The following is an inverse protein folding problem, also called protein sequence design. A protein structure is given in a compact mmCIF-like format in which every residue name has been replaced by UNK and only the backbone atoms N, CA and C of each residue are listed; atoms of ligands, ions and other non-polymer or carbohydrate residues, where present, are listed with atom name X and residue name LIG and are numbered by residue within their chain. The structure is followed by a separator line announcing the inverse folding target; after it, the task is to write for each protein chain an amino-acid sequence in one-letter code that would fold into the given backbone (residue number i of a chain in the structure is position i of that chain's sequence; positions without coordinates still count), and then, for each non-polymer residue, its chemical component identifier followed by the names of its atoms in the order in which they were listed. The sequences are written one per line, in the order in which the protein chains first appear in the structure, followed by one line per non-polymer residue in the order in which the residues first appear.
data_IF_520312887967
#
_entry.id   IF_520312887967
#
_cell.length_a   1.000
_cell.length_b   1.000
_cell.length_c   1.000
_cell.angle_alpha   90.00
_cell.angle_beta   90.00
_cell.angle_gamma   90.00
#
_symmetry.space_group_name_H-M   'P 1'
#
loop_
_entity.id
_entity.type
_entity.pdbx_description
1 polymer ?
#
# COMPACT_ATOMS: atom_id res chain seq x y z
N UNK A 1 60.86 -21.06 1.49
CA UNK A 1 60.61 -20.22 0.47
C UNK A 1 58.88 -20.22 0.65
N UNK A 2 58.35 -19.67 -0.28
CA UNK A 2 57.04 -19.32 -0.58
C UNK A 2 55.91 -19.70 -0.08
N UNK A 3 54.41 -19.27 0.16
CA UNK A 3 53.37 -18.60 -0.49
C UNK A 3 52.19 -18.34 0.51
N UNK A 4 51.62 -17.16 1.09
CA UNK A 4 50.32 -16.33 1.15
C UNK A 4 49.39 -17.43 1.56
N UNK A 5 48.83 -16.67 2.21
CA UNK A 5 47.56 -16.37 2.83
C UNK A 5 45.89 -17.63 2.25
N UNK A 6 45.36 -17.94 2.58
CA UNK A 6 44.35 -17.95 2.27
C UNK A 6 43.21 -17.89 3.60
N UNK A 7 42.55 -16.87 3.89
CA UNK A 7 40.85 -17.21 4.95
C UNK A 7 39.92 -17.56 3.48
N UNK A 8 39.13 -18.69 4.84
CA UNK A 8 37.94 -19.44 3.71
C UNK A 8 36.91 -19.31 5.16
N UNK A 9 35.80 -18.72 4.71
CA UNK A 9 34.21 -18.90 4.43
C UNK A 9 33.26 -18.93 6.09
N UNK A 10 33.13 -18.15 6.55
CA UNK A 10 31.74 -17.93 7.14
C UNK A 10 30.72 -19.41 7.11
N UNK A 11 30.12 -19.12 8.39
CA UNK A 11 28.54 -19.72 8.47
C UNK A 11 27.96 -19.48 7.94
N UNK A 12 27.19 -20.84 8.03
CA UNK A 12 25.76 -21.13 7.81
C UNK A 12 24.37 -19.98 7.19
N UNK A 13 23.71 -20.49 6.05
CA UNK A 13 22.59 -19.89 6.29
C UNK A 13 21.52 -21.24 6.38
N UNK A 14 20.34 -20.86 7.45
CA UNK A 14 18.80 -21.45 7.45
C UNK A 14 17.96 -20.47 7.59
N UNK A 15 17.44 -20.29 6.36
CA UNK A 15 15.64 -20.12 6.58
C UNK A 15 14.68 -20.90 5.29
N UNK A 16 14.15 -21.83 6.23
CA UNK A 16 12.97 -22.46 5.80
C UNK A 16 11.55 -21.82 5.95
N UNK A 17 11.01 -21.54 4.76
CA UNK A 17 10.02 -20.95 4.03
C UNK A 17 8.91 -21.88 3.73
N UNK A 18 8.16 -21.76 4.70
CA UNK A 18 7.55 -22.89 4.85
C UNK A 18 6.18 -22.10 4.24
N UNK A 19 5.68 -22.65 2.63
CA UNK A 19 4.69 -22.57 1.85
C UNK A 19 3.95 -23.73 2.12
N UNK A 20 2.43 -23.72 2.29
CA UNK A 20 1.60 -24.85 2.20
C UNK A 20 0.99 -24.35 0.79
N UNK A 21 1.02 -25.39 -0.19
CA UNK A 21 0.16 -26.23 -0.95
C UNK A 21 -0.57 -26.58 -0.86
N UNK A 22 -1.87 -27.13 -1.36
CA UNK A 22 -2.82 -27.65 -2.24
C UNK A 22 -4.09 -27.68 -2.36
N UNK A 23 -4.84 -27.98 -2.86
CA UNK A 23 -4.62 -28.23 -4.71
C UNK A 23 -5.53 -28.53 -5.68
N UNK A 24 -5.73 -29.04 -7.03
CA UNK A 24 -6.60 -29.24 -8.02
C UNK A 24 -6.54 -30.74 -8.25
N UNK A 25 -7.61 -31.24 -8.21
CA UNK A 25 -8.06 -32.58 -8.62
C UNK A 25 -8.89 -32.49 -9.64
N UNK A 26 -9.30 -32.84 -10.67
CA UNK A 26 -10.95 -33.21 -11.31
C UNK A 26 -11.32 -34.69 -10.90
N UNK A 27 -12.71 -34.77 -11.02
CA UNK A 27 -13.39 -35.68 -10.63
C UNK A 27 -14.67 -35.49 -10.96
N UNK A 28 -15.27 -35.99 -11.17
CA UNK A 28 -17.31 -35.43 -11.07
C UNK A 28 -18.10 -35.94 -10.12
N UNK A 29 -18.31 -35.56 -9.44
CA UNK A 29 -19.15 -35.37 -8.43
C UNK A 29 -19.39 -34.04 -7.94
N UNK A 30 -20.63 -33.03 -8.40
CA UNK A 30 -20.79 -31.87 -7.66
C UNK A 30 -21.36 -31.51 -6.33
N UNK A 31 -20.67 -31.72 -5.20
CA UNK A 31 -20.24 -31.41 -4.15
C UNK A 31 -20.83 -30.18 -4.14
N UNK A 32 -21.98 -29.27 -3.33
CA UNK A 32 -22.03 -28.04 -3.00
C UNK A 32 -20.54 -27.52 -2.26
N UNK A 33 -20.14 -26.62 -2.84
CA UNK A 33 -19.05 -25.76 -2.17
C UNK A 33 -19.87 -24.98 -1.54
N UNK A 34 -20.25 -25.41 -0.09
CA UNK A 34 -20.19 -24.01 0.81
C UNK A 34 -19.13 -22.99 1.00
N UNK A 35 -19.75 -21.86 1.63
CA UNK A 35 -18.71 -21.11 1.89
C UNK A 35 -17.83 -21.43 3.12
N UNK A 36 -16.41 -21.60 3.14
CA UNK A 36 -15.48 -22.00 4.04
C UNK A 36 -15.01 -20.90 5.59
N UNK A 37 -15.53 -19.69 5.10
CA UNK A 37 -15.88 -18.48 5.85
C UNK A 37 -16.74 -18.35 6.26
N UNK A 38 -17.30 -18.32 7.65
CA UNK A 38 -18.68 -17.43 8.45
C UNK A 38 -19.31 -16.50 8.13
N UNK A 39 -20.65 -16.16 7.64
CA UNK A 39 -21.63 -15.24 7.44
C UNK A 39 -22.33 -14.74 8.47
N UNK A 40 -21.82 -13.96 9.72
CA UNK A 40 -22.88 -14.20 10.94
C UNK A 40 -23.48 -12.69 10.36
N UNK A 41 -25.01 -12.80 10.96
CA UNK A 41 -25.67 -11.88 11.39
C UNK A 41 -25.39 -11.24 13.04
N UNK A 42 -25.01 -9.73 12.65
CA UNK A 42 -24.98 -9.21 14.39
C UNK A 42 -26.05 -7.61 14.11
N UNK A 43 -26.18 -7.57 15.57
CA UNK A 43 -26.89 -6.52 16.39
C UNK A 43 -26.53 -5.95 17.54
N UNK A 44 -27.01 -5.17 17.73
CA UNK A 44 -26.64 -4.22 19.02
C UNK A 44 -25.96 -5.38 20.09
N UNK A 45 -26.39 -6.59 20.05
CA UNK A 45 -26.27 -7.50 21.23
C UNK A 45 -24.74 -7.96 21.03
N UNK A 46 -23.81 -7.43 19.76
CA UNK A 46 -22.68 -7.92 19.85
C UNK A 46 -22.18 -6.42 19.94
N UNK A 47 -22.17 -5.48 20.57
CA UNK A 47 -21.82 -4.28 21.35
C UNK A 47 -21.31 -2.95 19.61
N UNK A 48 -21.46 -2.59 20.86
CA UNK A 48 -19.77 -1.09 20.03
C UNK A 48 -18.61 -1.94 19.69
N UNK A 49 -19.04 -2.48 17.81
CA UNK A 49 -17.32 -2.70 17.62
C UNK A 49 -16.15 -1.74 17.50
N UNK A 50 -15.17 -1.77 18.30
CA UNK A 50 -13.85 -1.93 17.75
C UNK A 50 -12.90 -1.72 16.21
N UNK A 51 -12.02 -0.79 15.89
CA UNK A 51 -11.28 -1.11 14.76
C UNK A 51 -10.40 -2.30 15.17
N UNK A 52 -10.19 -2.89 15.96
CA UNK A 52 -9.04 -4.05 15.79
C UNK A 52 -10.35 -5.24 15.77
N UNK A 53 -11.57 -4.83 16.45
CA UNK A 53 -12.54 -6.43 16.32
C UNK A 53 -12.86 -6.61 14.94
N UNK A 54 -13.17 -5.71 13.61
CA UNK A 54 -13.45 -5.61 12.58
C UNK A 54 -12.28 -5.93 11.71
N UNK A 55 -10.89 -5.25 11.97
CA UNK A 55 -9.46 -5.54 11.11
C UNK A 55 -9.39 -7.06 11.24
N UNK A 56 -9.87 -7.72 12.92
CA UNK A 56 -9.71 -9.21 12.60
C UNK A 56 -10.55 -9.93 12.43
N UNK A 57 -11.93 -9.84 12.56
CA UNK A 57 -12.98 -10.20 11.48
C UNK A 57 -12.87 -10.51 10.10
N UNK A 58 -11.89 -9.60 9.07
CA UNK A 58 -11.97 -9.42 8.43
C UNK A 58 -11.76 -11.06 7.24
N UNK A 59 -10.81 -11.72 8.20
CA UNK A 59 -10.34 -12.73 8.06
C UNK A 59 -11.48 -13.98 8.15
N UNK A 60 -12.22 -13.91 9.07
CA UNK A 60 -13.18 -14.89 9.46
C UNK A 60 -14.37 -15.28 8.69
N UNK A 61 -14.50 -13.95 8.42
CA UNK A 61 -16.44 -13.80 7.41
C UNK A 61 -15.96 -14.03 6.18
N UNK A 62 -17.14 -14.42 5.08
CA UNK A 62 -17.22 -14.07 3.92
C UNK A 62 -17.93 -12.72 4.04
N UNK A 63 -19.19 -12.03 4.53
CA UNK A 63 -19.53 -10.89 4.81
C UNK A 63 -20.28 -10.91 5.88
N UNK A 64 -20.47 -10.28 6.46
CA UNK A 64 -22.02 -9.77 7.60
C UNK A 64 -22.81 -8.99 7.44
N UNK A 65 -23.92 -9.32 8.14
CA UNK A 65 -25.54 -8.96 7.81
C UNK A 65 -25.83 -8.16 8.83
N UNK A 66 -26.14 -6.48 9.06
CA UNK A 66 -26.10 -6.01 10.76
C UNK A 66 -27.60 -5.51 10.65
N UNK A 67 -27.94 -5.65 11.64
CA UNK A 67 -29.39 -5.31 11.76
C UNK A 67 -29.00 -3.52 11.65
N UNK A 68 -30.28 -3.28 11.51
CA UNK A 68 -30.31 -1.57 11.56
C UNK A 68 -31.65 -1.03 12.01
N UNK A 69 -32.34 -1.90 12.23
CA UNK A 69 -33.57 -0.96 12.64
C UNK A 69 -34.36 -2.12 13.61
N UNK A 70 -35.30 -1.99 14.49
CA UNK A 70 -35.98 -2.91 15.31
C UNK A 70 -37.51 -2.10 14.80
N UNK A 71 -38.05 -2.48 13.68
CA UNK A 71 -39.42 -1.75 12.93
C UNK A 71 -39.18 -0.19 12.69
N UNK A 72 -39.99 1.03 12.64
CA UNK A 72 -39.58 2.10 12.24
C UNK A 72 -39.42 2.49 13.76
N UNK A 73 -39.83 2.13 14.83
CA UNK A 73 -39.77 2.75 16.51
C UNK A 73 -38.43 2.91 16.67
N UNK A 74 -37.21 2.13 16.39
CA UNK A 74 -35.99 1.91 16.76
C UNK A 74 -34.69 1.34 15.93
N UNK A 75 -33.90 2.06 16.07
CA UNK A 75 -32.84 2.31 15.49
C UNK A 75 -32.12 1.59 16.41
N UNK A 76 -30.72 0.18 15.42
CA UNK A 76 -29.75 -0.04 16.44
C UNK A 76 -28.54 1.10 16.93
N UNK A 77 -28.65 0.51 18.33
CA UNK A 77 -27.63 1.62 18.63
C UNK A 77 -26.25 1.95 17.97
N UNK A 78 -25.80 0.42 17.96
CA UNK A 78 -24.29 0.38 17.17
C UNK A 78 -24.37 -0.20 15.50
N UNK A 79 -25.35 -0.58 15.05
CA UNK A 79 -25.10 -0.25 13.06
C UNK A 79 -24.75 0.78 12.78
N UNK A 80 -25.07 1.60 12.70
CA UNK A 80 -23.92 3.25 12.58
C UNK A 80 -22.44 2.93 12.70
N UNK A 81 -22.00 2.69 13.87
CA UNK A 81 -20.90 2.57 14.11
C UNK A 81 -19.73 1.31 13.61
N UNK A 82 -20.61 0.11 13.60
CA UNK A 82 -20.25 -1.18 12.94
C UNK A 82 -20.04 -1.11 11.21
N UNK A 83 -21.36 -0.78 10.79
CA UNK A 83 -21.19 -0.28 9.37
C UNK A 83 -20.28 0.12 9.18
N UNK A 84 -20.02 1.35 9.43
CA UNK A 84 -19.02 2.75 9.57
C UNK A 84 -17.28 1.99 9.19
N UNK A 85 -16.96 0.87 10.43
CA UNK A 85 -15.81 0.18 10.04
C UNK A 85 -15.89 -1.17 9.23
N UNK A 86 -16.80 -1.46 8.79
CA UNK A 86 -16.74 -2.31 7.87
C UNK A 86 -16.67 -1.72 6.11
N UNK A 87 -16.94 -0.90 6.34
CA UNK A 87 -16.66 0.42 4.93
C UNK A 87 -14.97 0.56 5.28
N UNK A 88 -14.42 0.99 6.09
CA UNK A 88 -13.17 1.53 6.07
C UNK A 88 -12.39 0.16 5.97
N UNK A 89 -12.69 -1.05 6.39
CA UNK A 89 -11.65 -2.09 6.66
C UNK A 89 -11.91 -3.17 5.34
N UNK A 90 -12.78 -2.67 4.64
CA UNK A 90 -13.42 -3.75 3.80
C UNK A 90 -13.61 -4.66 3.62
N UNK A 91 -14.97 -5.15 5.08
CA UNK A 91 -15.60 -6.05 4.82
C UNK A 91 -17.24 -6.03 4.29
N UNK A 92 -16.95 -6.65 3.34
CA UNK A 92 -18.36 -6.69 2.47
C UNK A 92 -19.51 -7.00 3.61
N UNK A 93 -21.23 -6.53 3.47
CA UNK A 93 -21.90 -6.51 4.46
C UNK A 93 -23.54 -6.14 3.76
N UNK A 94 -23.90 -6.86 4.19
CA UNK A 94 -25.87 -6.51 4.05
C UNK A 94 -26.09 -5.71 5.40
N UNK A 95 -27.20 -5.41 5.33
CA UNK A 95 -28.17 -4.88 6.18
C UNK A 95 -29.93 -5.73 6.68
N UNK A 96 -30.00 -5.97 7.60
CA UNK A 96 -31.33 -6.20 7.70
C UNK A 96 -32.52 -5.44 8.74
N UNK A 97 -33.89 -5.57 8.16
CA UNK A 97 -34.94 -4.54 8.98
C UNK A 97 -35.73 -5.63 10.05
N UNK A 98 -35.44 -5.49 11.86
CA UNK A 98 -37.00 -6.43 12.15
C UNK A 98 -37.83 -6.06 12.17
N UNK A 99 -38.80 -6.98 11.84
CA UNK A 99 -40.20 -6.50 10.91
C UNK A 99 -40.73 -6.07 12.40
N UNK A 100 -41.71 -4.92 12.12
CA UNK A 100 -42.49 -4.39 13.56
C UNK A 100 -43.97 -3.71 12.72
N UNK A 101 -44.04 -3.83 11.69
CA UNK A 101 -45.30 -3.01 11.05
C UNK A 101 -46.64 -4.03 11.05
N UNK A 102 -47.46 -2.87 11.29
CA UNK A 102 -48.82 -3.47 11.62
C UNK A 102 -50.12 -4.11 10.48
N UNK A 103 -49.27 -3.37 9.39
CA UNK A 103 -50.60 -3.11 7.56
C UNK A 103 -49.66 -2.38 7.32
N UNK A 104 -49.90 -2.89 5.75
CA UNK A 104 -49.38 -2.13 4.27
C UNK A 104 -49.06 -1.05 4.60
N UNK A 105 -49.67 -0.11 4.83
CA UNK A 105 -49.14 1.15 5.26
C UNK A 105 -48.39 1.39 6.24
N UNK A 106 -48.10 0.83 6.82
CA UNK A 106 -47.11 0.75 8.07
C UNK A 106 -45.48 0.14 7.73
N UNK A 107 -45.87 -0.92 6.98
CA UNK A 107 -44.81 -1.75 5.87
C UNK A 107 -44.49 -0.75 5.18
N UNK A 108 -44.45 0.17 4.19
CA UNK A 108 -43.94 0.85 3.32
C UNK A 108 -43.46 2.11 3.99
N UNK A 109 -43.99 2.30 5.59
CA UNK A 109 -43.28 3.36 6.21
C UNK A 109 -41.87 2.62 6.69
N UNK A 110 -42.23 1.56 7.25
CA UNK A 110 -40.92 1.11 7.84
C UNK A 110 -39.91 0.65 6.53
N UNK A 111 -40.07 0.57 5.60
CA UNK A 111 -39.21 0.29 4.11
C UNK A 111 -38.61 1.55 4.17
N UNK A 112 -39.37 3.01 3.96
CA UNK A 112 -38.52 4.22 3.20
C UNK A 112 -37.63 4.52 4.97
N UNK A 113 -37.80 4.28 6.05
CA UNK A 113 -37.22 4.71 7.57
C UNK A 113 -35.86 3.18 7.66
N UNK A 114 -36.28 2.34 7.05
CA UNK A 114 -35.26 0.99 6.64
C UNK A 114 -33.85 1.36 5.57
N UNK A 115 -34.74 1.94 4.58
CA UNK A 115 -33.93 2.53 3.58
C UNK A 115 -32.47 3.75 3.63
N UNK A 116 -34.13 4.92 4.41
CA UNK A 116 -32.89 6.42 5.21
C UNK A 116 -32.18 6.29 6.04
N UNK A 117 -32.13 5.11 6.99
CA UNK A 117 -31.03 5.05 8.11
C UNK A 117 -29.85 4.17 7.26
N UNK A 118 -30.19 2.84 6.94
CA UNK A 118 -29.38 2.26 6.19
C UNK A 118 -28.14 3.11 5.49
N UNK A 119 -26.76 2.34 5.56
CA UNK A 119 -25.25 2.44 4.78
C UNK A 119 -26.00 1.99 3.18
N UNK A 120 -25.53 3.37 2.65
CA UNK A 120 -25.17 2.83 1.24
C UNK A 120 -24.13 2.49 0.81
N UNK A 121 -23.66 1.60 1.61
CA UNK A 121 -22.41 0.43 1.28
C UNK A 121 -22.74 -0.55 1.53
N UNK A 122 -24.26 -1.01 1.92
CA UNK A 122 -24.70 -2.40 2.50
C UNK A 122 -25.18 -2.95 1.16
N UNK A 123 -24.29 -4.03 0.68
CA UNK A 123 -24.31 -4.61 -0.70
C UNK A 123 -25.73 -5.70 -0.96
N UNK A 124 -26.46 -6.05 -0.21
CA UNK A 124 -28.31 -5.74 -0.04
C UNK A 124 -29.01 -5.15 1.18
N UNK A 125 -29.63 -5.98 1.21
CA UNK A 125 -31.23 -5.21 2.11
C UNK A 125 -32.27 -6.49 2.49
N UNK A 126 -31.85 -6.59 3.76
CA UNK A 126 -32.95 -7.64 4.15
C UNK A 126 -34.07 -7.48 4.89
N UNK A 127 -35.16 -8.09 4.72
CA UNK A 127 -36.44 -7.73 5.60
C UNK A 127 -36.27 -9.48 6.70
N UNK A 128 -36.37 -9.40 7.96
CA UNK A 128 -36.47 -10.42 8.95
C UNK A 128 -37.80 -9.96 9.69
N UNK A 129 -38.46 -10.94 9.26
CA UNK A 129 -39.89 -11.27 9.29
C UNK A 129 -40.30 -12.47 9.76
N UNK A 130 -40.34 -12.49 11.43
CA UNK A 130 -40.48 -13.38 12.38
C UNK A 130 -41.59 -13.61 13.37
N UNK A 131 -42.27 -12.57 13.56
CA UNK A 131 -43.16 -12.27 14.02
C UNK A 131 -44.31 -11.61 13.53
N UNK A 132 -45.59 -11.50 13.65
CA UNK A 132 -46.75 -11.27 13.59
C UNK A 132 -47.84 -9.70 14.03
N UNK A 133 -47.11 -8.95 13.84
CA UNK A 133 -47.81 -7.81 14.53
C UNK A 133 -49.05 -7.34 13.70
N UNK A 134 -49.34 -7.67 12.05
CA UNK A 134 -50.61 -6.89 11.60
C UNK A 134 -51.97 -7.02 12.19
N UNK A 135 -52.36 -6.36 12.45
CA UNK A 135 -53.77 -6.00 12.76
C UNK A 135 -54.60 -5.32 11.77
N UNK A 136 -54.03 -5.11 10.61
CA UNK A 136 -54.90 -4.75 9.26
C UNK A 136 -54.43 -5.35 7.80
N UNK A 137 -55.22 -5.93 7.20
CA UNK A 137 -54.72 -6.10 5.84
C UNK A 137 -54.16 -8.19 6.42
N UNK A 138 -53.50 -8.61 5.43
CA UNK A 138 -52.98 -9.92 5.68
C UNK A 138 -51.32 -9.20 5.60
N UNK A 139 -50.24 -10.56 6.33
CA UNK A 139 -49.14 -10.57 6.50
C UNK A 139 -48.77 -10.97 5.10
N UNK A 140 -49.14 -11.08 3.98
CA UNK A 140 -48.54 -11.59 2.56
C UNK A 140 -48.54 -10.45 1.97
N UNK A 141 -49.63 -9.09 2.44
CA UNK A 141 -49.76 -7.94 1.78
C UNK A 141 -48.93 -7.02 2.17
N UNK A 142 -48.73 -7.18 3.64
CA UNK A 142 -48.11 -6.39 4.07
C UNK A 142 -45.87 -6.13 3.73
N UNK A 143 -45.99 -7.86 3.56
CA UNK A 143 -44.91 -7.95 3.42
C UNK A 143 -44.14 -7.45 1.88
N UNK A 144 -45.35 -8.13 0.71
CA UNK A 144 -45.12 -7.51 -0.18
C UNK A 144 -45.24 -5.62 -0.22
N UNK A 145 -46.22 -5.10 0.42
CA UNK A 145 -45.86 -3.78 0.83
C UNK A 145 -44.72 -3.51 0.94
N UNK A 146 -43.85 -3.54 1.74
CA UNK A 146 -42.29 -3.34 2.29
C UNK A 146 -41.48 -3.60 0.86
N UNK A 147 -42.01 -5.08 0.07
CA UNK A 147 -40.85 -5.73 -0.47
C UNK A 147 -41.14 -4.39 -1.87
N UNK A 148 -42.01 -3.88 -2.33
CA UNK A 148 -42.86 -2.73 -3.50
C UNK A 148 -41.78 -1.51 -3.12
N UNK A 149 -41.95 -1.20 -1.84
CA UNK A 149 -40.93 -0.23 -1.25
C UNK A 149 -39.65 0.29 -1.19
N UNK A 150 -39.11 -1.11 -0.93
CA UNK A 150 -37.74 -0.88 -0.78
C UNK A 150 -37.53 -1.24 -2.16
N UNK A 151 -37.80 -1.64 -2.92
CA UNK A 151 -37.67 -1.90 -4.77
C UNK A 151 -37.77 -0.66 -5.56
N UNK A 152 -38.47 -0.01 -5.29
CA UNK A 152 -38.69 1.27 -5.37
C UNK A 152 -37.72 2.54 -5.16
N UNK A 153 -36.89 2.06 -4.37
CA UNK A 153 -36.00 3.23 -3.52
C UNK A 153 -34.57 2.36 -4.05
N UNK A 154 -34.67 1.37 -4.00
CA UNK A 154 -33.18 1.17 -4.59
C UNK A 154 -33.26 -0.45 -5.78
N UNK A 155 -32.10 -0.19 -6.06
CA UNK A 155 -31.58 -1.58 -7.38
C UNK A 155 -31.02 -2.47 -6.44
N UNK A 156 -30.40 -2.53 -5.32
CA UNK A 156 -30.01 -3.18 -4.77
C UNK A 156 -30.57 -4.83 -4.78
N UNK A 157 -30.57 -5.73 -4.43
CA UNK A 157 -30.59 -7.68 -3.95
C UNK A 157 -31.56 -6.66 -2.68
N UNK A 158 -32.80 -7.66 -2.70
CA UNK A 158 -33.40 -7.53 -1.52
C UNK A 158 -34.22 -8.96 -0.68
N UNK A 159 -33.51 -9.24 -0.07
CA UNK A 159 -33.84 -10.78 0.61
C UNK A 159 -34.73 -10.77 1.76
N UNK A 160 -35.24 -11.68 1.90
CA UNK A 160 -36.51 -12.52 2.75
C UNK A 160 -35.84 -13.29 3.82
N UNK A 161 -36.06 -13.08 5.24
CA UNK A 161 -35.17 -13.86 6.00
C UNK A 161 -36.68 -14.21 7.01
N UNK A 162 -36.76 -15.41 7.78
CA UNK A 162 -37.70 -15.81 8.36
C UNK A 162 -37.38 -17.37 9.37
N UNK A 163 -37.81 -17.47 9.87
CA UNK A 163 -37.58 -19.41 10.40
C UNK A 163 -38.56 -20.16 9.49
N UNK A 164 -38.70 -21.21 9.02
CA UNK A 164 -38.59 -22.31 7.86
C UNK A 164 -40.75 -22.17 8.37
N UNK A 165 -40.92 -22.30 9.37
CA UNK A 165 -42.25 -22.92 10.00
C UNK A 165 -43.07 -21.23 9.41
N UNK A 166 -42.79 -20.50 10.14
CA UNK A 166 -43.41 -18.73 10.43
C UNK A 166 -43.41 -18.26 8.74
N UNK A 167 -42.21 -18.16 7.89
CA UNK A 167 -42.35 -18.08 6.32
C UNK A 167 -43.54 -19.04 5.74
N UNK A 168 -43.85 -19.72 6.05
CA UNK A 168 -44.68 -21.19 5.39
C UNK A 168 -45.89 -20.66 5.57
N UNK A 169 -46.33 -20.32 6.83
CA UNK A 169 -47.59 -19.63 7.46
C UNK A 169 -47.90 -18.36 7.57
N UNK A 170 -47.02 -17.27 7.37
CA UNK A 170 -47.44 -15.75 7.28
C UNK A 170 -47.10 -15.03 6.37
N UNK A 171 -45.75 -15.67 5.07
CA UNK A 171 -45.47 -14.67 4.42
C UNK A 171 -45.34 -15.77 2.61
N UNK A 172 -45.63 -17.01 2.68
CA UNK A 172 -45.49 -17.92 1.50
C UNK A 172 -45.72 -17.25 0.41
N UNK A 173 -46.78 -16.74 0.04
CA UNK A 173 -46.47 -16.14 -1.56
C UNK A 173 -45.77 -14.91 -1.61
N UNK A 174 -46.00 -13.65 -0.35
CA UNK A 174 -45.02 -12.63 -0.70
C UNK A 174 -43.15 -12.82 -0.92
N UNK A 175 -43.08 -13.74 0.13
CA UNK A 175 -41.71 -13.88 -0.09
C UNK A 175 -41.02 -14.30 -1.33
N UNK A 176 -41.88 -14.91 -2.00
CA UNK A 176 -41.38 -15.66 -3.52
C UNK A 176 -40.86 -14.32 -4.51
N UNK A 177 -41.24 -13.05 -4.09
CA UNK A 177 -40.76 -11.99 -4.97
C UNK A 177 -39.29 -11.28 -4.43
N UNK A 178 -38.93 -11.69 -3.45
CA UNK A 178 -37.26 -11.16 -3.24
C UNK A 178 -36.32 -12.04 -4.01
N UNK A 179 -35.34 -11.27 -4.06
CA UNK A 179 -34.08 -12.00 -5.09
C UNK A 179 -33.48 -12.98 -4.17
N UNK A 180 -33.19 -13.39 -2.86
CA UNK A 180 -32.85 -14.48 -2.25
C UNK A 180 -33.53 -14.63 -1.45
N UNK A 181 -34.10 -15.93 -0.36
CA UNK A 181 -34.21 -16.36 0.92
C UNK A 181 -33.18 -16.27 1.66
N UNK A 182 -33.33 -15.75 3.06
CA UNK A 182 -32.57 -16.18 3.90
C UNK A 182 -33.39 -17.37 4.81
N UNK A 183 -33.26 -18.68 5.14
CA UNK A 183 -34.09 -19.38 5.85
C UNK A 183 -33.44 -19.84 7.25
N UNK A 184 -34.00 -19.60 8.15
CA UNK A 184 -33.25 -20.34 9.57
C UNK A 184 -34.05 -21.58 10.13
N UNK A 185 -32.90 -22.78 10.21
CA UNK A 185 -33.19 -24.04 10.76
C UNK A 185 -32.48 -24.36 11.44
N UNK A 186 -32.25 -24.43 12.71
CA UNK A 186 -31.17 -24.98 13.64
C UNK A 186 -30.74 -26.55 13.94
N UNK A 187 -31.90 -27.23 13.26
CA UNK A 187 -31.71 -29.00 13.54
C UNK A 187 -31.43 -29.21 12.14
N UNK A 188 -32.09 -28.75 10.97
CA UNK A 188 -32.02 -29.61 9.76
C UNK A 188 -31.90 -28.42 8.86
N UNK A 189 -31.15 -28.67 7.20
CA UNK A 189 -30.95 -27.52 6.23
C UNK A 189 -32.75 -27.54 6.45
N UNK A 190 -33.57 -26.45 5.66
CA UNK A 190 -34.61 -26.06 4.99
C UNK A 190 -35.08 -26.70 3.86
N UNK A 191 -36.18 -26.99 3.80
CA UNK A 191 -37.35 -27.75 3.07
C UNK A 191 -37.91 -27.07 2.10
N UNK A 192 -37.56 -25.59 2.48
CA UNK A 192 -38.19 -25.04 1.63
C UNK A 192 -37.52 -24.26 0.79
N UNK A 193 -37.50 -23.22 -0.26
CA UNK A 193 -36.47 -22.52 -1.23
C UNK A 193 -35.80 -21.90 -0.02
N UNK A 194 -34.43 -21.79 -0.45
CA UNK A 194 -33.40 -20.77 0.10
C UNK A 194 -32.33 -20.53 -0.58
N UNK A 195 -31.71 -19.73 -0.05
CA UNK A 195 -30.10 -18.87 -0.67
C UNK A 195 -29.18 -18.74 0.39
N UNK A 196 -29.76 -18.51 1.80
CA UNK A 196 -28.75 -18.33 2.44
C UNK A 196 -29.65 -19.51 3.40
N UNK A 197 -28.72 -20.06 4.74
CA UNK A 197 -28.87 -20.92 6.01
C UNK A 197 -28.69 -20.46 6.62
N UNK A 198 -29.32 -19.62 7.84
CA UNK A 198 -29.06 -19.92 9.02
C UNK A 198 -28.99 -20.74 10.23
N UNK A 199 -27.97 -21.58 10.21
CA UNK A 199 -28.12 -23.36 10.71
C UNK A 199 -27.88 -23.30 12.12
N UNK A 200 -27.20 -22.32 12.52
CA UNK A 200 -26.78 -21.92 14.05
C UNK A 200 -27.03 -20.80 14.79
N UNK A 201 -27.08 -20.14 15.90
CA UNK A 201 -27.31 -19.05 16.86
C UNK A 201 -25.61 -19.28 18.02
N UNK A 202 -24.83 -20.40 17.63
CA UNK A 202 -24.15 -20.69 18.51
C UNK A 202 -22.78 -21.05 17.98
N UNK A 203 -22.83 -19.45 16.84
CA UNK A 203 -21.20 -20.03 16.11
C UNK A 203 -20.28 -18.74 17.17
N UNK A 204 -19.26 -19.61 17.67
CA UNK A 204 -18.02 -18.60 18.02
C UNK A 204 -16.94 -17.74 17.26
N UNK A 205 -17.13 -16.22 17.26
CA UNK A 205 -16.09 -15.47 16.40
C UNK A 205 -14.79 -15.01 17.13
N UNK A 206 -13.88 -15.73 16.98
CA UNK A 206 -12.66 -14.97 18.03
C UNK A 206 -12.53 -13.88 17.66
N UNK A 207 -12.79 -13.02 16.47
CA UNK A 207 -12.91 -12.00 16.73
C UNK A 207 -13.47 -10.66 17.43
N UNK A 208 -14.70 -11.59 18.19
CA UNK A 208 -15.37 -10.49 18.85
C UNK A 208 -15.20 -11.18 20.26
N UNK A 209 -15.23 -12.40 20.30
CA UNK A 209 -14.79 -12.95 21.72
C UNK A 209 -16.52 -13.22 22.42
N UNK A 210 -16.93 -13.29 21.08
CA UNK A 210 -18.52 -13.81 21.34
C UNK A 210 -19.27 -15.18 20.73
N UNK A 211 -20.34 -15.49 20.84
CA UNK A 211 -20.88 -16.52 20.01
C UNK A 211 -22.44 -15.85 19.68
N UNK A 212 -22.07 -15.71 18.07
CA UNK A 212 -22.88 -14.90 17.12
C UNK A 212 -24.01 -16.03 16.40
N UNK A 213 -25.26 -15.81 15.54
CA UNK A 213 -25.83 -16.90 14.71
C UNK A 213 -24.49 -16.49 13.66
N UNK A 214 -25.18 -17.41 12.87
CA UNK A 214 -24.31 -18.04 11.77
C UNK A 214 -24.80 -18.56 10.51
N UNK A 215 -24.93 -18.09 9.33
CA UNK A 215 -25.46 -18.91 8.19
C UNK A 215 -24.21 -19.39 6.79
N UNK A 216 -24.77 -20.35 5.78
CA UNK A 216 -23.92 -20.65 5.35
C UNK A 216 -24.92 -20.21 3.58
N UNK A 217 -24.30 -19.73 2.92
CA UNK A 217 -25.02 -19.57 1.14
C UNK A 217 -24.59 -20.46 0.39
N UNK A 218 -25.92 -20.72 -0.09
CA UNK A 218 -25.76 -22.23 -1.15
C UNK A 218 -25.53 -21.60 -2.30
N UNK A 219 -24.41 -21.92 -2.88
CA UNK A 219 -23.18 -21.29 -3.73
C UNK A 219 -23.62 -22.06 -5.12
N UNK A 220 -24.49 -22.96 -5.30
CA UNK A 220 -25.37 -23.03 -6.45
C UNK A 220 -26.25 -22.52 -6.88
N UNK A 221 -27.08 -22.00 -5.77
CA UNK A 221 -28.12 -20.77 -5.88
C UNK A 221 -27.39 -19.40 -6.24
N UNK A 222 -26.97 -18.78 -5.61
CA UNK A 222 -25.79 -17.24 -5.56
C UNK A 222 -24.46 -16.80 -5.20
N UNK A 223 -23.68 -17.04 -5.88
CA UNK A 223 -22.22 -17.08 -5.48
C UNK A 223 -21.77 -16.01 -4.32
N UNK A 224 -20.96 -15.98 -4.00
CA UNK A 224 -21.02 -15.62 -3.15
C UNK A 224 -20.42 -14.20 -3.36
N UNK A 225 -19.93 -13.59 -4.62
CA UNK A 225 -19.81 -12.51 -5.18
C UNK A 225 -21.40 -11.71 -5.33
N UNK A 226 -22.62 -12.33 -5.27
CA UNK A 226 -23.96 -11.66 -5.57
C UNK A 226 -23.97 -11.46 -4.21
N UNK A 227 -23.37 -11.85 -2.63
CA UNK A 227 -23.76 -11.24 -2.14
C UNK A 227 -23.05 -10.08 -1.43
N UNK A 228 -21.83 -10.32 -2.20
CA UNK A 228 -20.64 -9.21 -2.23
C UNK A 228 -20.14 -7.78 -2.88
N UNK A 229 -20.61 -8.07 -4.53
CA UNK A 229 -20.12 -7.02 -5.64
C UNK A 229 -20.56 -5.60 -5.48
N UNK A 230 -21.15 -5.17 -4.71
CA UNK A 230 -21.31 -4.06 -4.02
C UNK A 230 -20.45 -2.94 -3.35
N UNK A 231 -19.35 -4.28 -2.72
CA UNK A 231 -18.00 -3.57 -2.02
C UNK A 231 -16.93 -3.81 -3.16
N UNK A 232 -16.93 -4.95 -4.18
CA UNK A 232 -16.03 -5.03 -5.15
C UNK A 232 -16.11 -3.15 -5.92
N UNK A 233 -17.01 -3.10 -6.25
CA UNK A 233 -17.04 -1.71 -6.52
C UNK A 233 -16.61 -0.56 -5.85
N UNK A 234 -16.39 -0.62 -4.66
CA UNK A 234 -16.53 0.35 -3.30
C UNK A 234 -14.78 0.11 -2.57
N UNK A 235 -14.70 -1.09 -3.27
CA UNK A 235 -13.01 -1.12 -3.03
C UNK A 235 -12.13 -1.04 -4.03
N UNK A 236 -12.71 -0.78 -5.32
CA UNK A 236 -11.82 -0.30 -6.32
C UNK A 236 -11.87 1.22 -6.02
N UNK A 237 -12.90 1.89 -5.82
CA UNK A 237 -12.97 3.41 -5.70
C UNK A 237 -12.07 3.95 -4.70
N UNK A 238 -11.95 3.21 -3.20
CA UNK A 238 -11.24 3.23 -2.05
C UNK A 238 -10.11 2.86 -2.17
N UNK A 239 -9.74 1.62 -3.05
CA UNK A 239 -8.03 1.35 -2.91
C UNK A 239 -7.32 2.38 -4.11
N UNK A 240 -8.15 2.80 -4.75
CA UNK A 240 -7.46 3.89 -5.29
C UNK A 240 -7.24 5.26 -4.80
N UNK A 241 -8.24 5.44 -3.52
CA UNK A 241 -8.03 7.10 -2.52
C UNK A 241 -7.01 5.97 -1.46
N UNK A 242 -7.14 4.95 -0.76
CA UNK A 242 -6.58 4.86 0.17
C UNK A 242 -5.12 4.00 0.07
N UNK A 243 -4.78 4.10 -0.99
CA UNK A 243 -3.31 3.52 -1.71
C UNK A 243 -2.00 4.07 -1.08
N UNK A 244 -1.41 3.68 0.00
CA UNK A 244 -0.39 4.60 0.60
C UNK A 244 0.51 4.51 -0.16
N UNK A 245 0.27 5.92 -0.49
CA UNK A 245 0.88 6.84 -1.25
C UNK A 245 3.05 6.22 -1.39
N UNK A 246 3.04 5.55 -2.21
CA UNK A 246 4.75 5.00 -2.46
C UNK A 246 5.30 5.96 -2.75
N UNK A 247 5.59 7.24 -1.81
CA UNK A 247 6.11 8.31 -2.53
C UNK A 247 7.26 7.47 -3.21
N UNK A 248 7.72 8.45 -4.51
CA UNK A 248 9.43 8.06 -4.99
C UNK A 248 10.11 9.22 -4.38
N UNK A 249 11.44 8.08 -5.12
CA UNK A 249 12.68 9.34 -4.10
C UNK A 249 12.74 10.57 -4.13
N UNK A 250 12.34 11.41 -2.85
CA UNK A 250 12.89 12.41 -2.90
C UNK A 250 13.64 13.51 -2.61
N UNK A 251 14.64 13.08 -2.61
CA UNK A 251 16.43 13.30 -2.05
C UNK A 251 17.17 13.90 -2.42
N UNK A 252 16.99 14.67 -3.80
CA UNK A 252 17.80 15.16 -5.19
C UNK A 252 18.55 16.31 -4.46
N UNK A 253 19.23 16.85 -4.60
CA UNK A 253 20.02 17.94 -4.79
C UNK A 253 20.59 18.46 -5.87
N UNK A 254 20.61 19.80 -5.60
CA UNK A 254 21.26 21.13 -6.78
C UNK A 254 22.14 20.06 -7.46
N UNK A 255 22.35 20.26 -8.36
CA UNK A 255 23.86 19.52 -9.34
C UNK A 255 23.64 18.67 -9.59
N UNK A 256 22.86 17.65 -9.17
CA UNK A 256 22.56 16.18 -9.97
C UNK A 256 21.64 16.71 -10.84
N UNK A 257 22.02 15.33 -11.76
CA UNK A 257 21.31 15.38 -12.87
C UNK A 257 20.21 14.13 -12.97
N UNK A 258 18.81 14.40 -13.51
CA UNK A 258 18.02 13.29 -13.58
C UNK A 258 17.68 12.87 -15.10
N UNK A 259 17.50 11.36 -15.05
CA UNK A 259 16.78 11.27 -16.74
C UNK A 259 15.29 11.23 -16.29
N UNK A 260 14.97 12.14 -17.22
CA UNK A 260 12.84 12.57 -17.12
C UNK A 260 12.43 11.55 -17.98
N UNK A 261 11.06 11.08 -17.74
CA UNK A 261 10.96 9.23 -17.95
C UNK A 261 9.93 9.66 -18.97
N UNK A 262 9.95 8.71 -20.09
CA UNK A 262 8.61 8.93 -20.98
C UNK A 262 7.41 8.80 -20.76
N UNK A 263 7.00 8.60 -19.41
CA UNK A 263 5.50 8.71 -18.76
C UNK A 263 5.84 10.11 -18.38
N UNK A 264 6.15 11.18 -18.23
CA UNK A 264 6.61 12.72 -17.48
C UNK A 264 5.57 13.47 -18.53
N UNK A 265 4.62 13.55 -17.94
CA UNK A 265 3.41 13.96 -19.19
C UNK A 265 3.17 15.71 -18.79
N UNK A 266 3.08 16.04 -17.24
CA UNK A 266 2.81 16.94 -16.95
C UNK A 266 4.07 17.80 -15.94
N UNK A 267 4.65 19.24 -16.25
CA UNK A 267 5.17 19.79 -15.05
C UNK A 267 4.70 20.00 -13.71
N UNK A 268 5.29 20.52 -12.45
CA UNK A 268 4.49 20.67 -11.31
C UNK A 268 3.28 21.68 -11.25
N UNK A 269 3.39 22.95 -12.48
CA UNK A 269 2.80 23.85 -12.39
C UNK A 269 1.24 22.99 -13.64
N UNK A 270 1.47 21.91 -13.60
CA UNK A 270 -0.02 21.46 -14.52
C UNK A 270 0.53 21.05 -15.94
N UNK A 271 1.31 22.32 -16.65
CA UNK A 271 1.39 22.07 -18.14
C UNK A 271 1.93 21.18 -18.68
N UNK A 272 2.01 20.74 -19.84
CA UNK A 272 1.93 19.97 -20.60
C UNK A 272 3.64 19.82 -20.61
N UNK A 273 4.40 18.28 -20.58
CA UNK A 273 5.48 18.52 -21.45
C UNK A 273 5.48 17.83 -22.93
N UNK A 274 6.30 18.53 -23.68
CA UNK A 274 6.10 18.19 -24.53
C UNK A 274 7.24 16.89 -24.79
N UNK A 275 6.72 15.65 -25.99
CA UNK A 275 7.31 14.76 -26.18
C UNK A 275 8.90 14.27 -26.17
N UNK A 276 9.55 15.42 -26.90
CA UNK A 276 10.61 16.04 -27.45
C UNK A 276 11.55 15.89 -26.34
N UNK A 277 11.22 16.60 -25.53
CA UNK A 277 11.29 16.84 -23.46
C UNK A 277 11.78 16.01 -22.81
N UNK A 278 10.72 14.44 -22.89
CA UNK A 278 11.17 13.59 -21.82
C UNK A 278 12.27 12.44 -22.76
N UNK A 279 12.69 11.26 -22.21
CA UNK A 279 13.55 10.67 -22.28
C UNK A 279 15.17 11.16 -22.57
N UNK A 280 14.92 12.47 -21.96
CA UNK A 280 16.80 13.05 -21.69
C UNK A 280 17.38 12.92 -20.97
N UNK A 281 18.67 13.36 -20.24
CA UNK A 281 19.10 13.93 -18.89
C UNK A 281 19.01 15.19 -19.07
N UNK A 282 18.54 15.59 -18.00
CA UNK A 282 18.70 16.98 -17.60
C UNK A 282 19.77 17.34 -16.23
N UNK A 283 20.52 18.79 -15.79
CA UNK A 283 20.97 18.96 -14.58
C UNK A 283 19.93 19.78 -13.71
N UNK A 284 19.73 19.03 -12.71
CA UNK A 284 18.85 19.70 -11.42
C UNK A 284 19.95 21.28 -11.00
N UNK A 285 19.26 22.39 -11.31
CA UNK A 285 19.62 23.82 -10.87
C UNK A 285 18.98 24.10 -8.88
N UNK A 286 17.75 23.62 -9.09
CA UNK A 286 17.33 24.33 -7.57
C UNK A 286 16.16 22.65 -7.40
N UNK A 287 15.89 22.79 -6.22
CA UNK A 287 15.03 21.59 -5.70
C UNK A 287 14.47 22.68 -4.54
N UNK A 288 13.32 21.95 -4.28
CA UNK A 288 12.23 22.63 -3.30
C UNK A 288 10.95 21.37 -2.68
N UNK A 289 10.84 21.75 -1.47
CA UNK A 289 9.69 20.58 -0.83
C UNK A 289 8.62 20.83 -1.30
N UNK A 290 8.28 20.15 -1.63
CA UNK A 290 6.70 19.99 -2.51
C UNK A 290 5.67 18.65 -2.15
N UNK A 291 4.40 18.49 -1.73
CA UNK A 291 3.55 17.42 -1.94
C UNK A 291 2.78 17.44 -2.72
N UNK A 292 2.80 16.44 -4.03
CA UNK A 292 2.07 16.54 -4.86
C UNK A 292 2.58 15.30 -5.89
N UNK A 293 1.20 14.61 -5.82
CA UNK A 293 0.74 13.26 -6.52
C UNK A 293 1.92 12.11 -5.43
N UNK A 294 2.67 11.70 -6.56
CA UNK A 294 3.57 10.90 -5.33
C UNK A 294 5.03 11.24 -5.00
N UNK A 295 5.34 12.55 -5.09
CA UNK A 295 6.36 13.53 -5.13
C UNK A 295 6.41 14.36 -3.71
N UNK A 296 7.57 14.22 -2.98
CA UNK A 296 7.92 14.72 -1.75
C UNK A 296 8.66 16.36 -2.24
N UNK A 297 9.05 16.28 -3.59
CA UNK A 297 10.03 17.50 -3.96
C UNK A 297 9.55 17.89 -5.62
N UNK A 298 9.92 18.91 -5.68
CA UNK A 298 9.80 19.46 -6.97
C UNK A 298 11.30 19.68 -7.70
N UNK A 299 11.92 19.27 -8.61
CA UNK A 299 13.40 20.05 -9.42
C UNK A 299 13.27 20.67 -10.72
N UNK A 300 14.05 21.96 -10.29
CA UNK A 300 13.78 22.89 -11.47
C UNK A 300 14.52 22.56 -12.41
N UNK A 301 14.46 22.61 -13.47
CA UNK A 301 15.58 22.07 -14.80
C UNK A 301 15.62 23.38 -15.56
N UNK A 302 16.75 23.47 -15.09
CA UNK A 302 16.89 25.23 -16.05
C UNK A 302 16.57 25.52 -17.76
N UNK A 303 17.53 24.14 -18.20
CA UNK A 303 16.79 23.99 -19.53
C UNK A 303 15.83 24.07 -20.21
N UNK A 304 14.98 23.67 -19.96
CA UNK A 304 13.14 23.76 -19.94
C UNK A 304 12.50 24.71 -19.07
N UNK A 305 13.56 25.54 -18.01
CA UNK A 305 12.88 26.72 -17.59
C UNK A 305 11.51 26.07 -16.52
N UNK A 306 11.51 24.98 -16.03
CA UNK A 306 10.52 24.41 -15.44
C UNK A 306 10.44 23.75 -14.08
N UNK A 307 9.59 23.17 -13.73
CA UNK A 307 9.63 22.16 -12.22
C UNK A 307 8.83 20.82 -12.51
N UNK A 308 9.75 20.03 -12.72
CA UNK A 308 9.46 18.84 -12.60
C UNK A 308 8.98 18.33 -11.10
N UNK A 309 7.88 17.19 -11.14
CA UNK A 309 7.95 16.52 -10.20
C UNK A 309 9.36 15.14 -9.84
N UNK A 310 9.56 15.17 -8.60
CA UNK A 310 10.54 13.86 -8.11
C UNK A 310 10.32 12.40 -9.04
N UNK A 311 9.09 12.20 -8.53
CA UNK A 311 8.18 10.75 -9.39
C UNK A 311 8.89 10.64 -10.98
N UNK A 312 9.01 11.67 -11.45
CA UNK A 312 8.78 11.99 -13.50
C UNK A 312 10.35 11.58 -13.83
N UNK A 313 11.74 11.34 -12.67
CA UNK A 313 12.84 11.11 -13.39
C UNK A 313 13.76 10.35 -12.40
N UNK A 314 14.69 9.66 -12.38
CA UNK A 314 15.56 9.07 -12.14
C UNK A 314 16.79 9.84 -11.97
N UNK A 315 17.57 9.65 -11.09
CA UNK A 315 18.98 10.27 -10.94
C UNK A 315 20.22 9.71 -10.92
N UNK A 316 20.96 10.08 -11.60
CA UNK A 316 22.18 9.38 -11.29
C UNK A 316 23.71 10.31 -11.85
N UNK A 317 24.39 10.15 -11.14
CA UNK A 317 25.66 10.76 -11.31
C UNK A 317 26.13 10.49 -12.50
N UNK A 318 26.59 11.59 -13.40
CA UNK A 318 26.90 11.56 -14.69
C UNK A 318 28.38 12.87 -14.77
N UNK A 319 29.06 11.87 -15.52
CA UNK A 319 30.73 12.79 -15.94
C UNK A 319 31.65 11.95 -15.99
N UNK A 320 33.14 11.82 -16.06
CA UNK A 320 34.04 11.20 -15.87
C UNK A 320 34.09 9.91 -14.88
N UNK A 321 34.73 10.60 -13.53
CA UNK A 321 35.16 10.11 -12.79
C UNK A 321 34.23 10.40 -11.65
N UNK A 322 34.22 9.63 -10.52
CA UNK A 322 34.25 9.85 -9.11
C UNK A 322 34.62 8.97 -8.54
N UNK A 323 34.32 8.78 -7.21
CA UNK A 323 34.23 7.99 -5.64
C UNK A 323 33.23 8.74 -4.96
N UNK A 324 31.93 7.54 -4.43
CA UNK A 324 30.82 7.31 -4.11
C UNK A 324 30.39 6.53 -2.67
N UNK A 325 30.29 6.71 -1.58
CA UNK A 325 29.96 6.51 -0.43
C UNK A 325 28.57 5.56 -0.92
N UNK A 326 28.36 4.36 -0.34
CA UNK A 326 26.94 3.62 -0.57
C UNK A 326 26.06 4.00 0.76
N UNK A 327 25.04 4.15 0.39
CA UNK A 327 24.14 3.76 1.29
C UNK A 327 23.01 2.60 1.15
N UNK A 328 23.20 1.89 0.77
CA UNK A 328 22.70 -0.09 0.71
C UNK A 328 23.50 -0.50 0.18
N UNK A 329 23.34 -1.80 0.42
CA UNK A 329 23.92 -2.83 -0.66
C UNK A 329 23.61 -3.13 -1.77
N UNK A 330 24.92 -2.88 -2.35
CA UNK A 330 24.63 -2.96 -4.14
C UNK A 330 25.59 -4.08 -4.46
N UNK A 331 24.38 -4.99 -5.69
CA UNK A 331 25.48 -6.30 -6.03
C UNK A 331 26.47 -5.73 -7.37
N UNK A 332 27.13 -6.67 -7.30
CA UNK A 332 28.53 -5.84 -8.80
C UNK A 332 28.31 -7.10 -9.99
N UNK A 333 28.44 -6.58 -10.75
CA UNK A 333 27.77 -6.52 -11.99
C UNK A 333 29.14 -7.10 -13.33
N UNK A 334 28.99 -7.66 -13.99
CA UNK A 334 30.42 -8.01 -15.66
C UNK A 334 29.70 -6.53 -16.73
N UNK A 335 28.96 -6.47 -16.79
CA UNK A 335 28.07 -5.71 -17.86
C UNK A 335 27.56 -4.34 -17.37
N UNK A 336 27.48 -3.59 -18.29
CA UNK A 336 27.13 -2.11 -17.93
C UNK A 336 25.49 -2.09 -18.15
N UNK A 337 24.87 -3.51 -18.83
CA UNK A 337 23.18 -3.03 -18.73
C UNK A 337 22.83 -3.69 -17.24
N UNK A 338 23.57 -4.40 -16.10
CA UNK A 338 23.42 -4.84 -15.08
C UNK A 338 22.45 -6.13 -15.62
N UNK A 339 22.70 -7.11 -16.07
CA UNK A 339 22.36 -8.38 -16.33
C UNK A 339 22.87 -9.98 -16.34
N UNK A 340 24.10 -8.94 -15.81
CA UNK A 340 25.28 -10.26 -15.11
C UNK A 340 25.95 -10.08 -13.87
N UNK A 341 25.04 -10.75 -13.08
CA UNK A 341 25.84 -10.33 -11.37
C UNK A 341 27.04 -11.63 -11.41
N UNK A 342 27.76 -10.79 -11.05
CA UNK A 342 28.90 -11.63 -10.67
C UNK A 342 29.20 -12.08 -9.10
N UNK A 343 28.12 -12.52 -8.55
CA UNK A 343 27.98 -13.03 -7.04
C UNK A 343 28.82 -12.25 -6.21
N UNK A 344 29.62 -11.25 -6.61
CA UNK A 344 29.91 -10.27 -5.33
C UNK A 344 29.49 -9.14 -5.35
N UNK A 345 29.41 -8.44 -3.67
CA UNK A 345 28.99 -7.04 -3.95
C UNK A 345 29.40 -6.30 -3.07
N UNK A 346 29.12 -4.94 -2.49
CA UNK A 346 29.41 -4.08 -1.86
C UNK A 346 28.14 -3.76 -1.02
N UNK A 347 28.98 -3.23 0.35
CA UNK A 347 27.58 -2.99 1.64
C UNK A 347 27.55 -1.39 1.49
N UNK A 348 26.80 -1.04 2.56
CA UNK A 348 26.14 0.36 3.27
C UNK A 348 27.58 0.73 3.98
N UNK A 349 27.98 1.88 3.84
CA UNK A 349 29.10 2.76 4.34
C UNK A 349 30.60 2.82 3.50
N UNK A 350 30.43 1.40 2.17
CA UNK A 350 31.55 0.98 1.71
C UNK A 350 31.90 2.58 0.84
N UNK A 351 33.25 2.66 0.40
CA UNK A 351 33.62 3.69 -0.73
C UNK A 351 33.94 2.76 -2.07
N UNK A 352 33.23 3.00 -2.85
CA UNK A 352 33.82 2.69 -4.30
C UNK A 352 34.00 3.91 -5.57
N UNK A 353 35.34 3.96 -6.23
CA UNK A 353 35.84 4.79 -6.95
C UNK A 353 35.55 4.13 -8.76
N UNK A 354 35.08 4.45 -9.48
CA UNK A 354 35.03 4.74 -10.88
C UNK A 354 34.95 5.26 -11.83
N UNK A 355 35.14 5.01 -13.24
CA UNK A 355 34.43 5.81 -14.61
C UNK A 355 33.12 5.66 -14.35
N UNK A 356 32.51 6.92 -14.64
CA UNK A 356 31.32 6.87 -14.89
C UNK A 356 30.94 6.47 -16.52
N UNK A 357 29.93 5.92 -16.78
CA UNK A 357 29.47 5.26 -17.95
C UNK A 357 28.18 5.50 -18.13
N UNK A 358 28.00 5.74 -19.54
CA UNK A 358 26.12 5.15 -19.74
C UNK A 358 26.19 3.47 -19.92
N UNK A 359 25.19 3.27 -19.50
CA UNK A 359 24.36 2.13 -20.07
C UNK A 359 24.33 2.12 -21.73
N UNK A 360 23.79 0.85 -22.02
CA UNK A 360 24.04 0.39 -23.40
C UNK A 360 22.66 1.18 -23.85
N UNK A 361 21.83 1.07 -22.91
CA UNK A 361 20.04 1.97 -23.09
C UNK A 361 20.24 3.14 -23.25
N UNK A 362 21.44 3.70 -22.87
CA UNK A 362 21.78 5.34 -22.98
C UNK A 362 20.48 6.15 -22.29
N UNK A 363 19.96 5.34 -21.30
CA UNK A 363 18.95 5.85 -20.36
C UNK A 363 19.19 5.89 -18.98
N UNK A 364 20.21 5.30 -18.02
CA UNK A 364 21.29 5.33 -17.37
C UNK A 364 22.63 5.29 -17.02
N UNK A 365 22.94 5.61 -15.89
CA UNK A 365 24.36 5.40 -15.88
C UNK A 365 25.13 4.41 -14.89
N UNK A 366 26.10 4.21 -15.08
CA UNK A 366 27.10 2.88 -14.30
C UNK A 366 28.07 3.50 -13.59
N UNK A 367 28.79 3.04 -12.17
CA UNK A 367 30.23 3.27 -11.98
C UNK A 367 30.91 2.11 -12.57
N UNK A 368 31.62 1.80 -12.94
CA UNK A 368 32.73 1.34 -13.71
C UNK A 368 34.01 1.41 -12.91
N UNK A 369 34.00 -0.11 -11.76
CA UNK A 369 35.40 0.15 -10.83
C UNK A 369 36.30 -1.08 -12.00
N UNK A 370 37.03 -1.27 -10.74
CA UNK A 370 38.23 -2.40 -11.59
C UNK A 370 37.35 -4.03 -11.03
N UNK A 371 36.40 -4.37 -10.66
CA UNK A 371 35.71 -5.42 -10.48
C UNK A 371 34.51 -5.78 -11.19
N UNK A 372 33.84 -4.97 -11.75
CA UNK A 372 32.39 -4.63 -11.87
C UNK A 372 31.84 -3.15 -12.68
N UNK A 373 30.67 -3.48 -12.52
CA UNK A 373 29.89 -2.12 -12.89
C UNK A 373 28.85 -2.19 -11.89
N UNK A 374 28.45 -1.31 -11.38
CA UNK A 374 27.47 -0.52 -10.43
C UNK A 374 26.58 0.29 -10.58
N UNK A 375 25.01 0.52 -10.08
CA UNK A 375 24.17 1.40 -10.56
C UNK A 375 24.65 3.18 -10.33
N UNK A 376 24.84 3.90 -10.69
CA UNK A 376 25.52 5.33 -10.53
C UNK A 376 23.89 5.99 -9.73
N UNK A 377 22.91 5.75 -9.67
CA UNK A 377 21.66 6.22 -9.27
C UNK A 377 21.90 6.77 -7.91
N UNK A 378 21.32 8.15 -7.98
CA UNK A 378 21.98 9.46 -6.20
C UNK A 378 20.95 8.10 -5.24
N UNK A 379 20.36 7.63 -5.12
CA UNK A 379 19.35 7.02 -3.87
C UNK A 379 20.01 6.01 -3.72
N UNK A 380 21.08 5.59 -4.06
CA UNK A 380 22.06 4.23 -4.08
C UNK A 380 23.58 4.32 -3.19
N UNK A 381 23.99 6.10 -3.29
CA UNK A 381 25.25 6.15 -2.84
C UNK A 381 25.12 8.35 -2.88
N UNK A 382 25.98 8.64 -2.39
CA UNK A 382 26.75 10.22 -1.81
C UNK A 382 27.88 10.26 -2.87
N UNK A 383 28.42 11.27 -2.91
CA UNK A 383 29.60 11.93 -3.65
C UNK A 383 30.38 11.14 -1.66
N UNK A 384 31.50 10.66 -2.29
CA UNK A 384 32.47 10.26 -0.81
C UNK A 384 33.13 11.60 -0.55
N UNK A 385 33.64 13.17 -1.22
CA UNK A 385 34.16 14.14 -1.27
C UNK A 385 33.03 15.11 -0.74
N UNK A 386 33.10 16.38 -0.23
CA UNK A 386 33.11 17.70 -0.11
C UNK A 386 32.65 18.23 -1.38
N UNK A 387 31.97 18.70 -2.06
CA UNK A 387 31.98 19.18 -3.27
C UNK A 387 31.89 20.51 -3.97
N UNK A 388 31.00 21.26 -2.86
CA UNK A 388 31.36 22.76 -2.47
C UNK A 388 31.64 23.03 -0.61
N UNK A 389 32.25 24.31 -0.51
CA UNK A 389 32.68 24.97 0.75
C UNK A 389 31.46 25.04 1.13
N UNK A 390 31.32 24.50 2.64
CA UNK A 390 30.47 25.63 3.55
C UNK A 390 30.45 26.42 3.72
N UNK A 391 29.69 27.22 4.18
CA UNK A 391 30.19 28.93 5.03
C UNK A 391 30.51 28.98 5.68
N UNK A 392 30.51 28.17 7.05
CA UNK A 392 31.54 27.94 8.14
C UNK A 392 32.96 27.86 7.77
N UNK A 393 33.68 28.00 6.29
CA UNK A 393 34.64 27.62 5.83
C UNK A 393 35.78 27.05 6.89
N UNK A 394 34.87 26.29 7.78
CA UNK A 394 36.11 25.49 8.75
C UNK A 394 35.60 24.16 8.16
N UNK A 395 36.79 22.80 8.46
CA UNK A 395 36.30 21.68 8.80
C UNK A 395 37.23 21.05 9.69
N UNK A 396 36.60 19.78 10.66
CA UNK A 396 37.63 19.37 11.56
C UNK A 396 37.97 18.27 11.25
N UNK A 397 39.06 17.98 11.33
CA UNK A 397 39.71 16.15 11.33
C UNK A 397 38.80 15.07 11.74
N UNK A 398 38.79 13.98 11.13
CA UNK A 398 38.10 12.67 11.83
C UNK A 398 39.30 11.69 12.42
N UNK A 399 39.74 11.77 11.78
CA UNK A 399 41.31 10.87 11.70
C UNK A 399 42.73 11.84 11.53
N UNK A 400 44.05 11.67 11.83
CA UNK A 400 45.10 11.91 10.90
C UNK A 400 45.05 11.87 9.85
N UNK A 401 45.12 12.92 9.01
CA UNK A 401 45.47 13.48 7.89
C UNK A 401 46.83 14.25 8.10
N UNK A 402 47.07 14.27 6.81
CA UNK A 402 48.63 15.13 6.08
C UNK A 402 48.03 16.56 5.44
N UNK A 403 48.42 17.82 5.55
CA UNK A 403 48.35 18.95 4.68
C UNK A 403 49.87 18.44 3.43
N UNK A 404 49.68 19.27 2.43
CA UNK A 404 50.28 18.35 1.29
C UNK A 404 50.78 20.11 0.74
N UNK A 405 51.91 20.54 0.04
CA UNK A 405 52.25 21.34 -0.55
C UNK A 405 51.95 21.58 -2.15
N UNK A 406 51.26 20.48 -2.32
CA UNK A 406 51.23 20.17 -3.92
C UNK A 406 49.70 19.61 -3.86
N UNK A 407 48.49 19.84 -5.02
CA UNK A 407 47.46 19.02 -4.89
C UNK A 407 47.01 17.55 -5.42
N UNK A 408 48.60 17.17 -5.74
CA UNK A 408 48.36 16.00 -6.03
C UNK A 408 48.66 14.93 -5.23
N UNK A 409 49.11 15.13 -3.90
CA UNK A 409 49.00 14.41 -2.67
C UNK A 409 49.98 13.22 -2.62
N UNK A 410 51.16 13.91 -3.41
CA UNK A 410 52.38 12.81 -3.52
C UNK A 410 52.96 13.16 -1.83
N UNK A 411 53.83 11.88 -1.71
CA UNK A 411 54.38 11.28 -0.05
C UNK A 411 55.28 12.62 -0.32
N UNK A 412 56.21 12.64 -0.78
CA UNK A 412 57.15 13.86 -1.51
C UNK A 412 56.43 14.90 -0.74
N UNK A 413 55.55 15.33 -1.79
CA UNK A 413 54.62 17.21 -0.84
C UNK A 413 54.55 16.71 -0.08
N UNK A 414 54.59 16.01 1.24
CA UNK A 414 53.73 16.44 2.65
C UNK A 414 54.28 17.31 3.49
N UNK A 415 53.80 18.17 4.23
CA UNK A 415 54.06 19.12 5.24
C UNK A 415 54.15 18.79 6.44
N UNK A 416 52.73 18.50 6.56
CA UNK A 416 52.53 18.34 8.31
C UNK A 416 51.78 17.25 8.68
N UNK A 417 51.44 16.73 9.60
CA UNK A 417 50.50 15.52 10.04
C UNK A 417 49.58 16.46 11.17
N UNK A 418 48.33 16.16 11.22
CA UNK A 418 47.11 16.91 11.67
C UNK A 418 46.28 15.99 12.75
N UNK A 419 46.16 16.05 13.54
CA UNK A 419 45.75 15.15 14.44
C UNK A 419 44.18 15.04 14.22
N UNK A 420 43.70 13.80 15.02
CA UNK A 420 42.32 13.84 14.97
C UNK A 420 41.41 15.23 15.44
N UNK A 421 40.96 15.80 15.06
CA UNK A 421 39.95 16.69 15.99
C UNK A 421 40.30 18.06 16.10
N UNK A 422 41.02 18.13 15.30
CA UNK A 422 41.68 19.22 14.82
C UNK A 422 40.70 20.03 13.94
N UNK A 423 40.90 22.06 14.23
CA UNK A 423 39.98 22.47 13.37
C UNK A 423 41.27 23.47 12.42
N UNK A 424 40.88 23.37 10.89
CA UNK A 424 41.95 23.54 10.27
C UNK A 424 40.48 25.05 9.52
N UNK A 425 40.92 26.41 8.91
CA UNK A 425 40.33 27.13 7.82
C UNK A 425 40.42 26.68 6.68
N UNK A 426 39.31 27.34 5.41
CA UNK A 426 39.43 26.65 4.42
C UNK A 426 38.90 27.27 3.67
N UNK A 427 39.81 27.94 2.04
CA UNK A 427 39.31 29.05 1.27
C UNK A 427 38.25 28.22 0.04
N UNK A 428 38.93 27.37 0.01
CA UNK A 428 37.91 26.59 -1.35
C UNK A 428 38.24 25.16 -1.71
N UNK A 429 37.63 24.51 -2.40
CA UNK A 429 37.02 22.94 -2.41
C UNK A 429 37.36 23.17 -4.47
N UNK A 430 38.46 22.42 -4.47
CA UNK A 430 39.19 21.65 -5.83
C UNK A 430 38.95 20.88 -6.10
N UNK A 431 38.87 20.07 -7.35
CA UNK A 431 38.86 18.86 -8.40
C UNK A 431 40.01 18.84 -8.80
N UNK A 432 40.53 17.10 -8.90
CA UNK A 432 41.54 16.37 -9.51
C UNK A 432 40.60 15.92 -10.60
N UNK A 433 41.55 15.38 -11.94
CA UNK A 433 41.23 14.57 -13.29
C UNK A 433 40.69 13.26 -12.72
N UNK A 434 40.89 13.01 -11.51
CA UNK A 434 40.60 11.83 -11.15
C UNK A 434 39.27 11.34 -10.43
N UNK A 435 38.66 12.94 -10.21
CA UNK A 435 37.32 12.84 -9.84
C UNK A 435 37.90 13.46 -8.27
N UNK A 436 38.76 13.30 -7.61
CA UNK A 436 38.75 13.48 -6.44
C UNK A 436 38.82 14.81 -5.99
N UNK A 437 38.84 14.98 -4.66
CA UNK A 437 38.02 16.36 -4.46
C UNK A 437 39.00 16.62 -2.94
N UNK A 438 39.62 18.11 -2.81
CA UNK A 438 40.36 18.83 -1.65
C UNK A 438 40.28 20.15 -1.58
N UNK A 439 40.54 20.28 -0.25
CA UNK A 439 40.52 21.80 0.34
C UNK A 439 41.78 22.32 -0.23
N UNK A 440 41.36 23.27 -0.16
CA UNK A 440 42.86 24.59 -0.14
C UNK A 440 42.69 25.02 1.49
N UNK A 441 43.72 25.26 2.35
CA UNK A 441 43.62 25.57 3.52
C UNK A 441 44.03 27.09 3.45
N UNK A 442 43.93 27.72 4.51
CA UNK A 442 44.44 29.43 4.39
C UNK A 442 46.03 29.46 4.70
N UNK A 443 46.27 28.55 4.98
CA UNK A 443 47.96 28.68 5.08
C UNK A 443 48.42 27.92 3.76
N UNK A 444 47.38 27.92 2.45
CA UNK A 444 48.08 27.45 1.18
C UNK A 444 48.68 26.31 0.93
N UNK A 445 48.12 25.13 1.97
CA UNK A 445 48.21 23.84 1.53
C UNK A 445 47.40 22.86 1.14
N UNK A 446 47.49 21.99 1.31
CA UNK A 446 45.85 21.38 0.43
C UNK A 446 45.87 19.99 1.30
N UNK A 447 44.28 19.78 1.69
CA UNK A 447 43.85 18.44 2.76
C UNK A 447 42.78 17.79 1.62
N UNK A 448 42.64 16.75 1.89
CA UNK A 448 41.95 15.80 1.40
C UNK A 448 40.23 15.80 1.82
N UNK A 449 39.19 16.40 0.79
CA UNK A 449 37.90 16.88 1.00
C UNK A 449 36.74 15.52 1.21
N UNK A 450 37.70 14.19 1.49
CA UNK A 450 37.06 13.21 1.98
C UNK A 450 36.47 12.79 2.90
N UNK A 451 35.11 12.65 3.17
CA UNK A 451 33.93 12.84 4.02
C UNK A 451 34.53 11.67 5.54
N UNK A 452 35.02 10.64 4.72
CA UNK A 452 35.53 9.58 5.97
C UNK A 452 37.11 10.39 7.12
N UNK A 453 37.62 11.55 6.67
CA UNK A 453 38.83 11.87 6.60
C UNK A 453 38.74 13.30 7.63
N UNK A 454 37.35 13.97 7.29
CA UNK A 454 37.27 15.33 7.74
C UNK A 454 35.62 15.52 7.67
N UNK A 455 35.54 16.68 8.42
CA UNK A 455 33.80 17.26 8.58
C UNK A 455 34.03 18.63 8.58
N UNK A 456 32.77 19.05 7.67
CA UNK A 456 32.92 20.58 7.42
C UNK A 456 31.45 21.12 9.18
#
# INVERSE_FOLDING_TARGET
MSNKHRWAKRLAQLVVAASAMIGIAWGEQAVASASTLAIPDISEWQGKLTASQVLNLKSQVSFVINRRQYGSAYQDLYAANNTALYVKYGIPFGEYDYARFTSAASARQEAKDFYNRSNKNASFYALDFEENDVTSGTTNAAVEAWYDEMRSLTSKNLVFYSYQSFATSYANTARQNFDAQWIANYSYAPTISFALWQYTDHNYLPALSEYTDNSRAVTSVHPISWWTDSVATALSSVATALSSVTYAYSGYKAGQHIYLHNNASKYADGTKIAKSDRQKFYRISKVKNLTQSRSKQALYISDLGKWVLSQDGTGYFVGQHGSYTLKHKLNLYSDSSLTKKTGSYYVSGDTVAGKLVKAPSGKSYRVKTSLGYLSANVKFMTPAYYESLSSTKTIKTKKKVYEYKKSSFAKSSRSKAVTKGTKLKVTAVKKRSTGSRYFVLSNGKYVTALKSYVTE
#
